data_IF_830322814037
#
_entry.id   IF_830322814037
#
_cell.length_a   1.000
_cell.length_b   1.000
_cell.length_c   1.000
_cell.angle_alpha   90.00
_cell.angle_beta   90.00
_cell.angle_gamma   90.00
#
_symmetry.space_group_name_H-M   'P 1'
#
loop_
_entity.id
_entity.type
_entity.pdbx_description
1 polymer ?
#
# COMPACT_ATOMS: atom_id res chain seq x y z
N UNK A 1 -7.20 -28.29 4.14
CA UNK A 1 -8.18 -26.58 4.16
C UNK A 1 -7.83 -25.84 3.45
N UNK A 2 -8.31 -25.01 2.73
CA UNK A 2 -7.53 -23.53 2.29
C UNK A 2 -7.89 -22.53 2.74
N UNK A 3 -6.99 -21.74 3.14
CA UNK A 3 -7.35 -20.09 3.66
C UNK A 3 -8.55 -19.31 3.35
N UNK A 4 -9.40 -18.92 3.72
CA UNK A 4 -10.74 -18.07 3.33
C UNK A 4 -10.80 -16.36 3.55
N UNK A 5 -8.88 -16.36 4.04
CA UNK A 5 -8.59 -15.05 5.01
C UNK A 5 -7.36 -14.53 3.42
N UNK A 6 -7.74 -13.09 3.29
CA UNK A 6 -6.74 -12.49 2.48
C UNK A 6 -6.17 -11.43 3.18
N UNK A 7 -4.49 -11.90 3.69
CA UNK A 7 -4.02 -10.33 4.16
C UNK A 7 -2.53 -9.86 3.16
N UNK A 8 -2.65 -8.81 2.84
CA UNK A 8 -1.46 -8.27 1.74
C UNK A 8 -1.43 -6.52 2.53
N UNK A 9 0.02 -6.99 1.56
CA UNK A 9 0.43 -5.15 2.33
C UNK A 9 1.69 -4.58 1.29
N UNK A 10 1.94 -3.19 0.64
CA UNK A 10 2.91 -3.26 0.02
C UNK A 10 3.82 -1.48 0.28
N UNK A 11 4.47 -1.11 0.28
CA UNK A 11 4.57 -0.23 0.48
C UNK A 11 4.77 1.04 -0.65
N UNK A 12 4.69 2.33 -0.25
CA UNK A 12 4.47 3.56 -0.65
C UNK A 12 6.00 4.15 -1.16
N UNK A 13 5.93 3.98 -2.59
CA UNK A 13 6.90 5.18 -2.47
C UNK A 13 6.60 6.19 -3.19
N UNK A 14 7.68 7.39 -2.64
CA UNK A 14 8.83 7.43 -2.27
C UNK A 14 8.80 7.51 -0.85
N UNK A 15 8.02 6.58 0.03
CA UNK A 15 8.44 7.12 1.47
C UNK A 15 9.48 5.66 2.10
N UNK A 16 9.93 6.50 3.31
CA UNK A 16 11.26 5.23 3.78
C UNK A 16 10.54 4.00 4.44
N UNK A 17 9.03 4.34 5.29
CA UNK A 17 8.26 3.30 5.49
C UNK A 17 6.88 3.05 5.70
N UNK A 18 6.74 4.09 4.65
CA UNK A 18 5.14 4.12 4.40
C UNK A 18 4.76 2.81 3.97
N UNK A 19 3.60 2.44 3.98
CA UNK A 19 2.77 1.35 3.22
C UNK A 19 1.36 1.37 3.33
N UNK A 20 0.94 0.81 2.69
CA UNK A 20 -0.87 -0.07 2.66
C UNK A 20 -1.12 -1.15 2.96
N UNK A 21 -2.28 -1.27 3.81
CA UNK A 21 -2.38 -2.84 3.94
C UNK A 21 -3.60 -3.15 4.14
N UNK A 22 -4.33 -4.34 3.96
CA UNK A 22 -5.29 -5.10 4.02
C UNK A 22 -5.10 -6.34 4.66
N UNK A 23 -6.30 -6.56 5.98
CA UNK A 23 -5.56 -7.36 6.74
C UNK A 23 -7.06 -8.08 7.14
N UNK A 24 -6.54 -9.78 6.92
CA UNK A 24 -7.45 -10.63 7.48
C UNK A 24 -9.05 -10.52 6.39
N UNK A 25 -9.08 -10.11 5.27
CA UNK A 25 -10.34 -9.83 4.04
C UNK A 25 -10.46 -11.15 4.22
N UNK A 26 -12.03 -11.46 4.20
CA UNK A 26 -13.11 -12.27 4.13
C UNK A 26 -12.73 -12.71 2.73
N UNK A 27 -12.36 -13.61 2.07
CA UNK A 27 -12.62 -13.31 0.12
C UNK A 27 -13.87 -14.18 0.20
N UNK A 28 -14.38 -13.52 -0.64
CA UNK A 28 -16.05 -13.29 -1.44
C UNK A 28 -16.36 -14.81 -1.68
N UNK A 29 -17.30 -15.07 -1.19
CA UNK A 29 -18.10 -16.51 -1.79
C UNK A 29 -19.85 -16.33 -2.80
N UNK A 30 -20.07 -16.86 -3.38
CA UNK A 30 -21.51 -16.84 -4.41
C UNK A 30 -21.29 -15.53 -5.07
N UNK A 31 -20.34 -15.72 -6.33
CA UNK A 31 -19.87 -14.86 -6.93
C UNK A 31 -20.10 -13.24 -7.33
N UNK A 32 -20.12 -12.83 -5.61
CA UNK A 32 -20.06 -11.44 -5.69
C UNK A 32 -18.12 -11.12 -5.80
N UNK A 33 -18.07 -10.16 -6.06
CA UNK A 33 -16.48 -9.33 -6.14
C UNK A 33 -16.34 -8.28 -4.71
N UNK A 34 -15.57 -8.32 -4.38
CA UNK A 34 -15.26 -7.99 -3.05
C UNK A 34 -14.44 -6.78 -3.42
N UNK A 35 -14.63 -5.19 -2.70
CA UNK A 35 -14.16 -4.23 -3.40
C UNK A 35 -13.55 -3.74 -1.77
N UNK A 36 -12.46 -3.37 -1.64
CA UNK A 36 -11.84 -2.87 -0.44
C UNK A 36 -10.95 -1.42 -0.51
N UNK A 37 -10.54 -0.72 0.38
CA UNK A 37 -9.92 0.57 0.21
C UNK A 37 -9.17 0.43 1.37
N UNK A 38 -7.54 0.85 1.31
CA UNK A 38 -6.55 1.32 2.34
C UNK A 38 -6.37 2.31 2.22
N UNK A 39 -6.01 2.23 3.48
CA UNK A 39 -5.35 3.95 3.76
C UNK A 39 -3.58 3.87 4.02
N UNK A 40 -3.31 4.95 3.61
CA UNK A 40 -1.48 4.76 4.11
C UNK A 40 -1.52 4.57 5.40
N UNK A 41 -0.68 3.90 6.03
CA UNK A 41 0.29 3.24 7.31
C UNK A 41 2.00 3.74 7.35
N UNK A 42 2.16 4.73 8.16
CA UNK A 42 3.80 4.25 8.70
C UNK A 42 4.32 2.99 10.08
N UNK A 43 4.94 2.85 9.61
CA UNK A 43 5.64 1.18 10.28
C UNK A 43 6.36 1.87 11.56
N UNK A 44 6.39 3.30 11.55
CA UNK A 44 7.42 3.32 12.85
C UNK A 44 8.32 2.88 12.68
N UNK A 45 9.17 1.93 11.87
CA UNK A 45 10.83 1.25 11.75
C UNK A 45 11.90 2.48 11.75
N UNK A 46 11.29 3.50 11.12
CA UNK A 46 12.55 4.45 10.67
C UNK A 46 11.96 6.24 11.30
N UNK A 47 12.79 6.99 11.52
CA UNK A 47 12.61 8.57 10.90
C UNK A 47 11.93 8.60 9.92
N UNK A 48 10.90 9.54 10.01
CA UNK A 48 10.17 10.39 9.01
C UNK A 48 10.85 11.79 8.51
N UNK A 49 12.50 11.41 8.10
CA UNK A 49 13.32 12.43 7.69
C UNK A 49 13.41 12.93 6.47
N UNK A 50 12.33 12.15 5.42
CA UNK A 50 12.70 12.52 4.38
C UNK A 50 13.59 12.69 3.20
N UNK A 51 14.58 12.19 3.83
CA UNK A 51 16.19 12.34 3.05
C UNK A 51 16.10 10.82 1.98
N UNK A 52 16.31 11.28 0.52
CA UNK A 52 16.30 10.27 -0.39
C UNK A 52 17.31 9.46 -0.07
N UNK A 53 18.55 9.57 0.39
CA UNK A 53 18.90 7.99 0.80
C UNK A 53 18.63 7.15 1.53
N UNK A 54 17.67 7.53 2.62
CA UNK A 54 16.46 6.62 3.13
C UNK A 54 15.21 6.38 2.57
N UNK A 55 15.35 6.56 1.42
CA UNK A 55 14.08 6.34 0.69
C UNK A 55 14.43 5.22 -0.79
N UNK A 56 13.61 4.37 -0.51
CA UNK A 56 14.10 3.09 -2.09
C UNK A 56 13.55 3.75 -2.87
N UNK A 57 13.34 3.54 -4.60
CA UNK A 57 12.83 3.12 -5.44
C UNK A 57 13.54 4.25 -6.34
N UNK A 58 12.67 4.56 -7.44
CA UNK A 58 12.89 5.37 -8.63
C UNK A 58 13.39 6.29 -8.51
N UNK A 59 12.92 7.07 -7.38
CA UNK A 59 12.61 8.60 -7.47
C UNK A 59 13.91 9.29 -6.25
N UNK A 60 13.92 8.26 -5.72
CA UNK A 60 14.87 8.70 -4.65
C UNK A 60 16.21 7.69 -4.92
N UNK A 61 16.38 6.39 -4.84
CA UNK A 61 17.05 5.75 -5.26
C UNK A 61 18.04 4.67 -3.96
N UNK A 62 17.42 5.55 -2.73
CA UNK A 62 17.89 4.88 -1.42
C UNK A 62 17.73 3.63 -1.24
N UNK A 63 18.81 3.13 0.05
CA UNK A 63 18.57 2.48 0.51
C UNK A 63 17.15 1.31 1.52
N UNK A 64 16.50 0.35 1.16
CA UNK A 64 15.74 0.04 1.92
C UNK A 64 15.62 0.20 3.55
N UNK A 65 16.06 1.01 4.44
CA UNK A 65 16.52 0.64 5.43
C UNK A 65 17.28 2.46 6.11
N UNK A 66 16.75 3.23 6.86
CA UNK A 66 17.37 4.06 7.87
C UNK A 66 18.86 3.69 8.78
N UNK A 67 19.79 3.19 8.83
CA UNK A 67 20.85 2.65 9.36
C UNK A 67 20.98 3.89 10.38
N UNK A 68 20.77 2.77 11.94
CA UNK A 68 21.36 3.19 13.25
C UNK A 68 20.47 4.33 13.81
N UNK A 69 19.17 4.32 13.48
CA UNK A 69 18.46 5.21 14.10
C UNK A 69 16.91 4.58 14.02
N UNK A 70 16.02 4.86 15.12
CA UNK A 70 15.06 4.11 15.45
C UNK A 70 13.77 5.10 14.95
N UNK A 71 12.72 4.53 14.51
CA UNK A 71 11.64 5.15 13.99
C UNK A 71 10.61 5.24 15.41
N UNK A 72 9.47 5.39 15.37
CA UNK A 72 8.25 5.58 16.41
C UNK A 72 8.09 4.52 17.33
N UNK A 73 8.16 2.87 16.81
CA UNK A 73 8.23 2.33 17.37
C UNK A 73 6.77 1.35 17.04
N UNK A 74 5.55 1.89 16.53
CA UNK A 74 4.33 1.10 16.08
C UNK A 74 3.58 1.71 15.02
N UNK A 75 2.81 0.83 14.76
CA UNK A 75 2.29 1.00 13.42
C UNK A 75 0.96 2.23 13.49
N UNK A 76 0.98 3.43 12.86
CA UNK A 76 -0.06 4.90 12.92
C UNK A 76 -0.65 4.97 11.29
N UNK A 77 -1.42 5.80 10.91
CA UNK A 77 -1.70 6.07 10.02
C UNK A 77 -0.70 7.04 9.79
N UNK A 78 -0.37 7.07 8.16
CA UNK A 78 0.62 8.05 7.49
C UNK A 78 -0.31 9.14 6.91
N UNK A 79 0.58 10.45 7.39
CA UNK A 79 0.29 11.71 7.08
C UNK A 79 0.03 12.34 6.23
N UNK A 80 1.03 11.71 4.79
CA UNK A 80 1.29 12.27 3.91
C UNK A 80 2.73 12.87 3.48
N UNK A 81 3.28 12.96 2.38
CA UNK A 81 4.56 13.32 2.26
C UNK A 81 4.48 15.16 2.52
N UNK A 82 5.49 15.45 3.17
CA UNK A 82 5.44 17.09 3.56
C UNK A 82 6.80 17.82 3.64
N UNK A 83 6.61 18.66 3.47
CA UNK A 83 7.73 19.58 3.02
C UNK A 83 9.31 19.47 3.95
N UNK A 84 9.43 18.92 4.78
CA UNK A 84 10.51 18.32 5.25
C UNK A 84 11.37 17.25 4.70
N UNK A 85 11.82 17.64 3.51
CA UNK A 85 13.22 16.08 2.85
C UNK A 85 13.28 16.70 1.12
N UNK A 86 13.62 15.58 0.88
CA UNK A 86 14.01 16.00 -0.94
C UNK A 86 13.46 15.53 -1.73
N UNK A 87 12.36 14.25 -0.92
CA UNK A 87 11.07 14.17 -2.36
C UNK A 87 10.07 15.33 -1.76
N UNK A 88 9.79 16.37 -3.75
CA UNK A 88 8.79 17.00 -3.84
C UNK A 88 7.35 16.67 -3.55
N UNK A 89 6.94 17.94 -2.48
CA UNK A 89 5.58 16.92 -1.56
C UNK A 89 4.71 17.49 -2.40
N UNK A 90 4.53 18.93 -3.40
CA UNK A 90 3.55 18.95 -4.06
C UNK A 90 3.61 17.65 -5.76
N UNK A 91 4.75 17.33 -5.40
CA UNK A 91 4.47 15.53 -7.10
C UNK A 91 4.23 14.76 -5.95
N UNK A 92 4.42 14.52 -4.45
CA UNK A 92 4.42 12.93 -4.12
C UNK A 92 3.81 13.21 -2.89
N UNK A 93 3.06 14.28 -2.18
CA UNK A 93 2.32 14.05 -1.37
C UNK A 93 0.62 13.15 -1.76
N UNK A 94 0.32 12.66 -0.39
CA UNK A 94 -1.34 11.58 -0.83
C UNK A 94 -2.22 11.81 0.09
N UNK A 95 -3.16 11.95 0.06
CA UNK A 95 -4.59 11.65 0.77
C UNK A 95 -4.91 10.44 0.48
N UNK A 96 -5.68 10.26 1.83
CA UNK A 96 -6.23 8.58 1.75
C UNK A 96 -7.51 8.86 0.99
N UNK A 97 -7.97 7.49 0.41
CA UNK A 97 -7.42 6.47 0.59
C UNK A 97 -5.83 5.97 -0.61
N UNK A 98 -5.52 5.36 -0.15
CA UNK A 98 -3.71 4.88 -0.86
C UNK A 98 -3.69 3.97 -2.20
N UNK A 99 -4.86 2.89 -1.72
CA UNK A 99 -4.82 1.84 -2.88
C UNK A 99 -6.73 1.03 -2.44
N UNK A 100 -7.14 0.16 -3.30
CA UNK A 100 -8.24 -0.05 -3.68
C UNK A 100 -7.93 -1.43 -4.67
N UNK A 101 -8.64 -2.73 -3.69
CA UNK A 101 -8.52 -4.15 -3.94
C UNK A 101 -9.88 -4.73 -4.48
N UNK A 102 -9.87 -5.10 -6.03
CA UNK A 102 -10.78 -5.81 -6.37
C UNK A 102 -10.84 -7.20 -6.33
N UNK A 103 -11.60 -7.97 -5.59
CA UNK A 103 -11.31 -9.47 -5.74
C UNK A 103 -12.41 -10.38 -5.97
N UNK A 104 -11.88 -10.30 -7.52
CA UNK A 104 -13.32 -10.93 -8.15
C UNK A 104 -13.45 -12.81 -7.21
N UNK A 105 -14.42 -13.28 -6.93
CA UNK A 105 -14.61 -15.01 -7.21
C UNK A 105 -14.01 -15.65 -8.40
N UNK A 106 -13.52 -16.22 -8.12
CA UNK A 106 -13.29 -17.39 -9.69
C UNK A 106 -13.12 -18.53 -8.58
N UNK A 107 -14.19 -19.76 -9.57
CA UNK A 107 -13.99 -20.97 -8.93
C UNK A 107 -12.96 -21.76 -9.50
N UNK A 108 -12.10 -21.55 -8.41
CA UNK A 108 -11.20 -21.89 -8.00
C UNK A 108 -9.50 -21.49 -8.04
N UNK A 109 -9.69 -19.75 -8.52
CA UNK A 109 -8.29 -19.40 -8.60
C UNK A 109 -8.65 -18.17 -8.22
N UNK A 110 -7.44 -17.61 -7.61
CA UNK A 110 -7.07 -16.55 -7.40
C UNK A 110 -6.79 -14.95 -7.99
N UNK A 111 -7.53 -14.00 -8.24
CA UNK A 111 -6.64 -12.87 -8.89
C UNK A 111 -6.72 -11.18 -8.38
N UNK A 112 -5.92 -10.76 -7.76
CA UNK A 112 -5.88 -9.58 -7.07
C UNK A 112 -5.48 -8.49 -8.14
N UNK A 113 -6.43 -7.28 -7.97
CA UNK A 113 -5.79 -6.50 -8.96
C UNK A 113 -5.34 -4.60 -8.29
N UNK A 114 -4.27 -4.65 -7.87
CA UNK A 114 -4.21 -3.62 -7.00
C UNK A 114 -4.16 -2.68 -8.04
N UNK A 115 -5.12 -1.66 -7.78
CA UNK A 115 -5.27 -0.12 -8.44
C UNK A 115 -5.70 -0.48 -9.76
N UNK A 116 -7.55 0.21 -10.02
CA UNK A 116 -7.90 0.49 -11.22
C UNK A 116 -8.38 1.77 -10.85
N UNK A 117 -7.34 2.73 -11.64
CA UNK A 117 -7.26 4.66 -11.85
C UNK A 117 -8.90 4.64 -12.45
N UNK A 118 -9.96 4.09 -12.89
CA UNK A 118 -11.41 4.49 -13.00
C UNK A 118 -12.27 3.86 -11.91
N UNK A 119 -12.19 3.18 -11.06
CA UNK A 119 -12.53 2.94 -9.42
C UNK A 119 -13.66 1.90 -10.13
N UNK A 120 -13.06 1.19 -11.29
CA UNK A 120 -14.53 0.27 -11.32
C UNK A 120 -13.81 -1.42 -11.30
N UNK A 121 -14.34 -1.68 -10.21
CA UNK A 121 -14.07 -3.15 -9.65
C UNK A 121 -15.93 -4.03 -11.26
N UNK A 122 -15.01 -4.71 -12.10
CA UNK A 122 -15.99 -5.12 -13.21
C UNK A 122 -15.55 -5.79 -14.02
N UNK A 123 -15.79 -6.89 -14.80
CA UNK A 123 -15.87 -7.75 -16.02
C UNK A 123 -14.27 -7.89 -16.84
N UNK A 124 -13.48 -8.79 -16.15
CA UNK A 124 -12.48 -9.66 -16.73
C UNK A 124 -13.20 -10.47 -17.62
N UNK A 125 -12.97 -10.35 -19.12
CA UNK A 125 -13.68 -10.77 -20.20
C UNK A 125 -12.50 -11.87 -20.20
N UNK A 126 -12.10 -13.32 -20.03
CA UNK A 126 -11.19 -13.88 -20.46
C UNK A 126 -10.91 -14.21 -21.89
N UNK A 127 -9.77 -13.37 -22.39
CA UNK A 127 -9.50 -13.78 -23.68
C UNK A 127 -8.68 -15.22 -23.46
#
# INVERSE_FOLDING_TARGET
MGSDRLSLGAMLIPTNDGFFAFQNLRLPRGGKALVQYSIGFDAGSEPNDGRCINIPGTVCGGEDASLGVDGEGYVHIHGGIHAIGDPEPAAYDFRNPVAMACIPWVSGRFHAQLFDPRGQCGRFYAE
#
